data_IF_877836838311
#
_entry.id   IF_877836838311
#
_cell.length_a   1.000
_cell.length_b   1.000
_cell.length_c   1.000
_cell.angle_alpha   90.00
_cell.angle_beta   90.00
_cell.angle_gamma   90.00
#
_symmetry.space_group_name_H-M   'P 1'
#
loop_
_entity.id
_entity.type
_entity.pdbx_description
1 polymer ?
#
# COMPACT_ATOMS: atom_id res chain seq x y z
N UNK A 1 0.65 12.50 4.15
CA UNK A 1 0.99 13.04 2.63
C UNK A 1 1.58 12.27 1.85
N UNK A 2 2.61 12.11 2.33
CA UNK A 2 3.73 11.02 1.71
C UNK A 2 3.35 10.55 0.73
N UNK A 3 3.11 9.32 0.41
CA UNK A 3 2.28 8.20 0.13
C UNK A 3 1.62 8.90 -1.31
N UNK A 4 0.73 10.06 -1.33
CA UNK A 4 0.77 10.90 -2.21
C UNK A 4 1.05 11.34 -3.11
N UNK A 5 1.92 12.08 -2.70
CA UNK A 5 3.55 12.72 -3.27
C UNK A 5 4.18 11.84 -4.05
N UNK A 6 4.15 10.81 -3.51
CA UNK A 6 5.06 9.52 -4.28
C UNK A 6 3.95 8.48 -5.31
N UNK A 7 3.08 8.70 -5.03
CA UNK A 7 1.82 8.16 -6.32
C UNK A 7 1.95 9.09 -7.29
N UNK A 8 1.77 10.60 -6.93
CA UNK A 8 1.34 12.18 -8.27
C UNK A 8 3.28 11.73 -9.02
N UNK A 9 4.24 11.64 -8.35
CA UNK A 9 5.65 11.50 -8.55
C UNK A 9 5.45 10.18 -9.69
N UNK A 10 5.58 9.31 -9.22
CA UNK A 10 5.89 7.75 -9.85
C UNK A 10 4.82 7.90 -11.24
N UNK A 11 3.74 8.43 -11.48
CA UNK A 11 2.87 8.73 -12.84
C UNK A 11 3.69 9.65 -13.59
N UNK A 12 4.17 10.61 -13.24
CA UNK A 12 4.97 12.17 -13.66
C UNK A 12 6.15 11.51 -14.83
N UNK A 13 6.51 10.10 -13.85
CA UNK A 13 7.68 9.49 -14.77
C UNK A 13 7.53 8.51 -15.33
N UNK A 14 6.22 7.67 -15.41
CA UNK A 14 5.61 6.84 -16.33
C UNK A 14 5.50 5.81 -15.70
N UNK A 15 5.85 5.56 -14.05
CA UNK A 15 5.79 4.66 -13.43
C UNK A 15 4.46 4.16 -12.54
N UNK A 16 3.53 3.10 -12.91
CA UNK A 16 2.07 3.09 -11.68
C UNK A 16 2.09 2.48 -10.64
N UNK A 17 1.24 3.21 -9.50
CA UNK A 17 1.32 2.91 -8.55
C UNK A 17 0.72 1.67 -8.54
N UNK A 18 1.09 0.16 -8.21
CA UNK A 18 0.37 -1.03 -8.25
C UNK A 18 0.37 -1.61 -6.85
N UNK A 19 1.15 -1.62 -5.80
CA UNK A 19 0.98 -2.43 -4.86
C UNK A 19 1.36 -1.66 -3.60
N UNK A 20 0.39 -1.45 -2.21
CA UNK A 20 1.28 -1.08 -1.14
C UNK A 20 0.74 -2.27 -0.26
N UNK A 21 2.12 -2.48 0.30
CA UNK A 21 2.35 -3.79 1.11
C UNK A 21 1.98 -3.39 2.42
N UNK A 22 1.32 -4.25 3.02
CA UNK A 22 1.24 -4.60 4.17
C UNK A 22 2.81 -5.34 4.87
N UNK A 23 3.33 -4.54 5.89
CA UNK A 23 4.87 -5.62 6.19
C UNK A 23 4.34 -6.62 6.62
N UNK A 24 4.86 -7.48 6.18
CA UNK A 24 5.09 -9.35 6.75
C UNK A 24 6.10 -9.33 7.84
N UNK A 25 5.48 -9.98 8.81
CA UNK A 25 6.66 -10.51 9.95
C UNK A 25 7.16 -10.98 9.73
N UNK A 26 8.31 -10.19 9.33
CA UNK A 26 9.79 -11.14 9.62
C UNK A 26 10.85 -10.72 10.48
N UNK A 27 11.71 -11.57 10.90
CA UNK A 27 12.16 -11.78 12.18
C UNK A 27 13.71 -10.23 11.85
N UNK A 28 13.27 -9.07 13.20
CA UNK A 28 14.28 -7.84 12.94
C UNK A 28 13.62 -7.05 12.39
N UNK A 29 12.01 -7.11 11.60
CA UNK A 29 11.38 -5.68 11.14
C UNK A 29 10.25 -5.54 11.98
N UNK A 30 9.89 -6.31 13.51
CA UNK A 30 8.27 -6.08 14.19
C UNK A 30 8.19 -4.50 13.83
N UNK A 31 9.36 -3.69 14.45
CA UNK A 31 9.71 -2.48 15.18
C UNK A 31 8.72 -1.28 13.78
N UNK A 32 8.98 -1.72 12.69
CA UNK A 32 8.57 -1.42 11.49
C UNK A 32 7.02 -1.42 11.28
N UNK A 33 6.62 -2.65 11.89
CA UNK A 33 5.26 -3.08 11.67
C UNK A 33 4.15 -2.15 12.39
N UNK A 34 3.14 -1.86 11.02
CA UNK A 34 1.97 -1.15 10.95
C UNK A 34 0.72 -1.95 11.40
N UNK A 35 0.03 -1.20 12.39
CA UNK A 35 -1.77 -2.08 12.39
C UNK A 35 -2.29 -1.66 11.28
N UNK A 36 -3.03 -3.14 10.15
CA UNK A 36 -3.40 -3.24 8.85
C UNK A 36 -4.46 -2.17 9.05
N UNK A 37 -5.48 -1.59 10.36
CA UNK A 37 -6.53 -0.65 10.46
C UNK A 37 -5.36 0.97 10.05
N UNK A 38 -4.27 0.99 10.30
CA UNK A 38 -3.52 2.05 9.47
C UNK A 38 -3.78 2.26 8.59
N UNK A 39 -2.96 1.31 7.28
CA UNK A 39 -3.03 0.59 6.54
C UNK A 39 -4.13 1.37 5.42
N UNK A 40 -5.07 0.75 5.84
CA UNK A 40 -7.08 1.07 5.69
C UNK A 40 -7.22 2.38 5.41
N UNK A 41 -6.36 2.58 6.96
CA UNK A 41 -6.97 4.49 6.87
C UNK A 41 -6.05 5.44 5.72
N UNK A 42 -4.96 4.98 5.85
CA UNK A 42 -4.18 5.54 4.51
C UNK A 42 -4.83 5.68 3.01
N UNK A 43 -5.24 3.89 2.64
CA UNK A 43 -6.23 4.20 1.77
C UNK A 43 -6.52 5.04 1.40
N UNK A 44 -7.97 5.11 2.35
CA UNK A 44 -8.81 5.76 2.38
C UNK A 44 -8.78 7.11 2.07
N UNK A 45 -7.59 7.97 2.91
CA UNK A 45 -7.07 9.21 2.17
C UNK A 45 -6.60 9.88 1.34
N UNK A 46 -5.73 8.52 0.69
CA UNK A 46 -4.76 8.75 -0.75
C UNK A 46 -5.85 8.35 -1.67
N UNK A 47 -7.26 7.42 -1.63
CA UNK A 47 -8.55 7.72 -2.10
C UNK A 47 -9.29 8.98 -2.39
N UNK A 48 -9.51 9.57 -1.36
CA UNK A 48 -10.10 10.95 -1.15
C UNK A 48 -9.35 12.04 -1.84
N UNK A 49 -8.01 12.06 -2.08
CA UNK A 49 -7.35 13.09 -2.62
C UNK A 49 -6.83 12.57 -4.01
N UNK A 50 -6.74 11.26 -4.83
CA UNK A 50 -5.64 11.28 -5.67
C UNK A 50 -6.67 10.69 -6.52
N UNK A 51 -6.73 10.43 -8.30
CA UNK A 51 -7.47 9.83 -9.44
C UNK A 51 -7.54 8.16 -9.00
N UNK A 52 -8.32 7.81 -9.61
CA UNK A 52 -8.36 6.19 -8.96
C UNK A 52 -7.42 5.24 -9.54
N UNK A 53 -6.79 5.30 -10.52
CA UNK A 53 -5.74 4.76 -11.40
C UNK A 53 -4.40 4.97 -10.30
N UNK A 54 -4.11 6.05 -9.51
CA UNK A 54 -3.13 6.61 -8.80
C UNK A 54 -2.78 6.08 -7.18
N UNK A 55 -3.99 5.33 -6.99
CA UNK A 55 -4.24 4.71 -5.54
C UNK A 55 -3.57 3.38 -5.74
N UNK A 56 -2.43 2.76 -5.42
CA UNK A 56 -2.32 1.25 -5.13
C UNK A 56 -3.55 0.19 -4.48
N UNK A 57 -3.57 -1.16 -4.63
CA UNK A 57 -4.08 -1.73 -4.07
C UNK A 57 -3.35 -1.96 -2.76
N UNK A 58 -4.35 -1.65 -1.50
CA UNK A 58 -3.25 -2.54 -0.52
C UNK A 58 -3.20 -3.87 -0.24
N UNK A 59 -2.24 -4.78 0.09
CA UNK A 59 -2.36 -6.34 -0.04
C UNK A 59 -1.00 -6.64 0.81
N UNK A 60 -1.40 -8.02 1.75
CA UNK A 60 -0.17 -8.85 2.23
C UNK A 60 -0.37 -10.26 1.17
N UNK A 61 1.22 -10.67 1.56
CA UNK A 61 1.51 -11.87 1.44
C UNK A 61 0.79 -12.85 2.80
N UNK A 62 0.10 -14.05 2.33
CA UNK A 62 0.16 -14.60 3.44
C UNK A 62 0.62 -15.74 2.81
N UNK A 63 1.44 -16.76 3.39
CA UNK A 63 2.07 -17.91 3.39
C UNK A 63 1.05 -19.00 2.95
N UNK A 64 1.59 -19.76 1.98
CA UNK A 64 0.52 -20.85 1.38
C UNK A 64 -0.34 -20.62 0.71
N UNK A 65 -0.63 -18.91 0.57
CA UNK A 65 -1.31 -18.61 -0.50
C UNK A 65 -1.21 -18.59 -1.85
N UNK A 66 -1.95 -19.31 -2.91
CA UNK A 66 -1.37 -18.36 -4.20
C UNK A 66 -1.15 -17.19 -5.00
N UNK A 67 -1.81 -16.12 -4.07
CA UNK A 67 -1.73 -14.96 -4.47
C UNK A 67 -1.73 -13.71 -3.57
N UNK A 68 -1.20 -12.53 -3.65
CA UNK A 68 -1.55 -11.94 -2.76
C UNK A 68 -3.01 -11.41 -2.12
N UNK A 69 -2.99 -11.47 -0.92
CA UNK A 69 -4.70 -10.92 -0.27
C UNK A 69 -5.05 -9.63 -0.15
N UNK A 70 -5.80 -8.90 -1.00
CA UNK A 70 -6.12 -7.90 -0.80
C UNK A 70 -7.01 -7.45 0.44
N UNK A 71 -6.77 -6.39 0.87
CA UNK A 71 -7.07 -5.43 2.41
C UNK A 71 -7.85 -4.59 1.74
N UNK A 72 -7.85 -4.17 0.94
CA UNK A 72 -8.58 -2.69 0.79
C UNK A 72 -10.10 -2.93 0.14
#
# INVERSE_FOLDING_TARGET
DSQIALSERLVEIGVMPYYLHQLDRVRGAAHFEVPISQGKKLITQMRAKLPGYLVPKYVQEIPNEPHKRVLS
#
